data_IF_695803999062
#
_entry.id   IF_695803999062
#
_cell.length_a   1.000
_cell.length_b   1.000
_cell.length_c   1.000
_cell.angle_alpha   90.00
_cell.angle_beta   90.00
_cell.angle_gamma   90.00
#
_symmetry.space_group_name_H-M   'P 1'
#
loop_
_entity.id
_entity.type
_entity.pdbx_description
1 polymer ?
#
# COMPACT_ATOMS: atom_id res chain seq x y z
N UNK A 1 0.54 -8.14 -24.59
CA UNK A 1 -0.14 -8.56 -23.21
C UNK A 1 0.85 -9.26 -22.12
N UNK A 2 0.56 -8.17 -21.04
CA UNK A 2 1.79 -8.31 -20.19
C UNK A 2 1.64 -9.60 -19.54
N UNK A 3 2.27 -10.86 -19.29
CA UNK A 3 2.29 -11.97 -18.70
C UNK A 3 2.26 -11.87 -17.12
N UNK A 4 2.85 -10.61 -16.66
CA UNK A 4 2.46 -10.23 -15.33
C UNK A 4 1.30 -10.22 -14.48
N UNK A 5 -0.15 -10.58 -15.47
CA UNK A 5 -1.78 -10.30 -14.94
C UNK A 5 -1.77 -11.96 -15.04
N UNK A 6 -1.15 -12.94 -15.50
CA UNK A 6 -1.65 -14.28 -15.16
C UNK A 6 -0.94 -14.94 -14.12
N UNK A 7 -0.45 -14.34 -13.37
CA UNK A 7 0.45 -14.75 -11.74
C UNK A 7 -0.72 -14.44 -10.58
N UNK A 8 -1.19 -15.17 -10.22
CA UNK A 8 -2.44 -15.12 -8.75
C UNK A 8 -1.95 -14.71 -8.34
N UNK A 9 -2.70 -13.03 -7.34
CA UNK A 9 -1.75 -12.56 -6.57
C UNK A 9 -2.78 -11.53 -6.10
N UNK A 10 -2.71 -11.44 -4.35
CA UNK A 10 -3.92 -10.63 -3.66
C UNK A 10 -4.10 -8.74 -4.29
N UNK A 11 -5.32 -8.20 -4.46
CA UNK A 11 -5.90 -7.36 -4.58
C UNK A 11 -6.23 -6.52 -3.71
N UNK A 12 -6.02 -5.43 -3.36
CA UNK A 12 -6.38 -4.48 -2.11
C UNK A 12 -7.88 -4.06 -2.59
N UNK A 13 -8.74 -4.70 -1.62
CA UNK A 13 -10.11 -4.10 -1.19
C UNK A 13 -10.61 -2.42 -0.91
N UNK A 14 -9.25 -2.38 0.06
CA UNK A 14 -9.84 -1.14 0.87
C UNK A 14 -8.58 -0.79 1.37
N UNK A 15 -8.53 0.56 1.40
CA UNK A 15 -7.37 1.10 2.54
C UNK A 15 -8.23 2.46 3.17
N UNK A 16 -8.30 2.36 4.57
CA UNK A 16 -8.80 3.15 4.80
C UNK A 16 -7.88 3.68 6.03
N UNK A 17 -7.88 5.23 6.38
CA UNK A 17 -7.27 5.80 7.77
C UNK A 17 -8.01 5.45 9.05
N UNK A 18 -7.71 4.97 9.99
CA UNK A 18 -7.48 4.44 11.21
C UNK A 18 -7.13 5.71 12.02
N UNK A 19 -6.17 6.31 11.94
CA UNK A 19 -5.82 7.20 13.11
C UNK A 19 -4.78 8.25 11.81
N UNK A 20 -4.48 9.15 12.51
CA UNK A 20 -3.51 10.67 11.70
C UNK A 20 -2.40 9.86 11.20
N UNK A 21 -1.62 9.03 12.04
CA UNK A 21 -0.85 7.94 11.23
C UNK A 21 -0.80 6.23 11.03
N UNK A 22 -2.19 6.40 10.68
CA UNK A 22 -2.56 4.79 10.81
C UNK A 22 -3.04 4.47 9.21
N UNK A 23 -3.27 3.65 9.10
CA UNK A 23 -3.87 2.89 7.65
C UNK A 23 -3.99 1.58 7.95
N UNK A 24 -5.72 1.26 7.48
CA UNK A 24 -5.87 -0.42 7.56
C UNK A 24 -5.93 -0.80 6.09
N UNK A 25 -4.67 -1.69 5.83
CA UNK A 25 -4.86 -2.63 4.31
C UNK A 25 -5.87 -3.59 4.23
N UNK A 26 -6.85 -3.95 3.58
CA UNK A 26 -7.27 -5.22 2.93
C UNK A 26 -7.11 -5.89 2.08
N UNK A 27 -7.09 -7.12 1.88
CA UNK A 27 -6.78 -7.79 0.52
C UNK A 27 -7.88 -8.63 0.31
N UNK A 28 -8.55 -8.90 -0.79
CA UNK A 28 -9.27 -10.29 -0.89
C UNK A 28 -8.87 -11.38 -0.83
N UNK A 29 -7.32 -11.87 -0.67
CA UNK A 29 -7.33 -13.61 -0.39
C UNK A 29 -6.53 -13.21 0.28
N UNK A 30 -5.80 -14.26 1.32
CA UNK A 30 -4.76 -14.43 2.17
C UNK A 30 -3.23 -14.08 1.32
N UNK A 31 -2.35 -13.00 1.96
CA UNK A 31 -1.02 -12.95 1.02
C UNK A 31 -0.12 -13.27 2.54
N UNK A 32 0.98 -13.47 1.20
CA UNK A 32 2.25 -13.79 1.75
C UNK A 32 2.74 -12.76 2.88
N UNK A 33 2.92 -13.27 4.00
CA UNK A 33 3.51 -12.29 5.56
C UNK A 33 4.90 -11.59 4.83
N UNK A 34 5.40 -12.17 4.51
CA UNK A 34 6.87 -10.97 4.42
C UNK A 34 7.00 -10.17 3.23
N UNK A 35 6.16 -10.33 2.14
CA UNK A 35 6.10 -9.61 0.89
C UNK A 35 4.72 -8.20 1.18
N UNK A 36 3.97 -9.24 2.36
CA UNK A 36 2.91 -7.70 2.30
C UNK A 36 2.96 -7.02 3.68
N UNK A 37 4.21 -7.44 4.72
CA UNK A 37 5.15 -6.51 6.07
C UNK A 37 6.17 -5.67 5.21
N UNK A 38 6.27 -5.77 4.29
CA UNK A 38 7.54 -5.15 3.60
C UNK A 38 7.21 -3.63 3.44
N UNK A 39 7.24 -2.90 3.98
CA UNK A 39 6.60 -1.62 3.82
C UNK A 39 7.54 -0.79 2.58
N UNK A 40 8.47 -1.25 1.79
CA UNK A 40 8.99 -0.68 0.80
C UNK A 40 8.54 -1.55 -0.56
N UNK A 41 7.37 -2.26 -0.69
CA UNK A 41 6.53 -2.90 -1.11
C UNK A 41 5.51 -2.01 -1.64
N UNK A 42 5.48 -0.32 -0.92
CA UNK A 42 4.29 -0.13 -0.72
C UNK A 42 4.40 1.59 -1.36
N UNK A 43 3.74 2.09 -2.23
CA UNK A 43 3.62 3.80 -2.47
C UNK A 43 2.76 4.16 -1.54
N UNK A 44 2.51 5.63 -1.09
CA UNK A 44 1.66 6.61 -1.20
C UNK A 44 1.81 7.86 -1.65
N UNK A 45 0.52 8.18 -2.74
CA UNK A 45 0.62 9.37 -3.56
C UNK A 45 -0.50 10.35 -2.53
N UNK A 46 -0.09 11.38 -3.25
CA UNK A 46 -0.45 12.65 -2.76
C UNK A 46 -1.30 13.41 -3.63
N UNK A 47 -2.28 14.75 -3.75
CA UNK A 47 -2.64 15.79 -4.47
C UNK A 47 -1.41 16.87 -4.20
N UNK A 48 -0.30 16.54 -3.49
CA UNK A 48 0.30 17.93 -3.03
C UNK A 48 1.26 18.17 -4.22
N UNK A 49 1.33 19.61 -4.10
CA UNK A 49 2.72 20.02 -5.34
C UNK A 49 4.08 19.37 -4.65
N UNK A 50 3.95 19.10 -3.55
CA UNK A 50 5.31 18.35 -2.87
C UNK A 50 4.75 17.07 -2.04
N UNK A 51 5.22 16.02 -2.22
CA UNK A 51 4.34 14.94 -1.27
C UNK A 51 5.24 15.11 0.32
N UNK A 52 4.70 14.79 1.10
CA UNK A 52 5.28 15.01 2.32
C UNK A 52 4.20 14.16 3.37
N UNK A 53 4.65 14.13 4.75
CA UNK A 53 4.38 13.38 5.78
C UNK A 53 3.74 11.70 5.10
N UNK A 54 3.12 11.23 4.91
CA UNK A 54 3.08 10.15 4.77
C UNK A 54 3.12 9.40 3.32
N UNK A 55 3.14 10.31 2.16
CA UNK A 55 3.30 9.83 0.91
C UNK A 55 4.84 10.72 0.24
N UNK A 56 5.11 9.85 -0.25
CA UNK A 56 6.68 9.78 -1.55
C UNK A 56 6.32 10.27 -2.56
N UNK A 57 5.23 10.28 -3.41
CA UNK A 57 4.85 10.26 -4.60
C UNK A 57 3.88 11.36 -4.81
N UNK A 58 3.62 12.04 -6.23
CA UNK A 58 3.38 12.93 -6.35
C UNK A 58 1.96 12.66 -7.68
N UNK A 59 0.94 12.91 -7.69
CA UNK A 59 -0.48 12.69 -8.74
C UNK A 59 0.34 12.20 -10.24
N UNK A 60 0.44 11.09 -10.56
CA UNK A 60 0.66 11.13 -11.75
C UNK A 60 2.31 10.73 -12.17
N UNK A 61 2.89 10.72 -11.22
CA UNK A 61 4.66 10.33 -11.18
C UNK A 61 4.91 8.61 -11.03
N UNK A 62 5.60 8.19 -11.67
CA UNK A 62 5.67 6.67 -11.85
C UNK A 62 5.88 6.12 -10.72
N UNK A 63 5.88 4.94 -10.29
CA UNK A 63 6.43 4.11 -9.10
C UNK A 63 7.52 3.80 -9.69
N UNK A 64 8.49 3.83 -8.80
CA UNK A 64 10.25 3.67 -8.56
C UNK A 64 10.38 3.06 -7.26
N UNK A 65 11.65 2.31 -7.18
CA UNK A 65 12.31 1.56 -6.25
C UNK A 65 12.86 2.99 -5.44
N UNK A 66 13.18 4.22 -6.08
CA UNK A 66 13.72 5.54 -5.70
C UNK A 66 12.50 6.20 -4.57
N UNK A 67 11.29 6.07 -4.99
CA UNK A 67 10.36 6.44 -4.71
C UNK A 67 8.99 6.00 -3.65
N UNK A 68 9.48 4.35 -3.44
CA UNK A 68 8.58 3.27 -2.78
C UNK A 68 8.60 4.26 -0.53
N UNK A 69 7.93 3.95 -0.37
CA UNK A 69 7.74 4.17 0.98
C UNK A 69 9.25 3.18 2.04
N UNK A 70 9.48 4.46 2.79
CA UNK A 70 11.41 3.73 3.10
C UNK A 70 10.95 2.68 4.32
N UNK A 71 11.93 2.04 4.71
CA UNK A 71 11.70 1.63 5.79
C UNK A 71 11.77 2.10 7.19
N UNK A 72 12.32 3.79 7.50
CA UNK A 72 12.33 4.39 8.77
C UNK A 72 11.10 4.95 8.83
N UNK A 73 10.13 4.99 7.70
CA UNK A 73 9.06 5.92 8.03
C UNK A 73 8.05 5.26 8.46
N UNK A 74 8.19 3.99 8.24
CA UNK A 74 6.99 2.72 9.38
C UNK A 74 7.18 1.86 9.41
N UNK A 75 5.89 0.78 9.57
CA UNK A 75 5.72 -0.24 9.87
C UNK A 75 4.75 -0.84 9.60
N UNK A 76 4.66 -1.66 9.19
CA UNK A 76 3.12 -2.66 8.80
C UNK A 76 3.29 -4.15 9.86
N UNK A 77 2.31 -4.19 10.13
CA UNK A 77 1.77 -5.37 11.37
C UNK A 77 0.21 -5.98 10.73
N UNK A 78 0.27 -7.65 10.84
CA UNK A 78 -1.17 -7.81 10.79
C UNK A 78 -1.92 -7.43 12.02
N UNK A 79 -3.18 -7.53 11.72
CA UNK A 79 -4.49 -7.09 12.48
C UNK A 79 -4.95 -8.04 13.43
N UNK A 80 -4.71 -9.54 12.35
CA UNK A 80 -5.55 -10.72 13.03
C UNK A 80 -4.41 -12.23 12.11
N UNK A 81 -4.52 -13.26 12.09
CA UNK A 81 -4.39 -14.56 12.01
C UNK A 81 -4.46 -14.66 10.06
N UNK A 82 -5.90 -13.79 9.52
CA UNK A 82 -6.02 -14.13 8.05
C UNK A 82 -5.14 -13.69 7.28
N UNK A 83 -3.75 -12.88 7.87
CA UNK A 83 -3.25 -12.61 6.23
C UNK A 83 -3.73 -12.10 5.48
N UNK A 84 -4.81 -11.11 5.58
CA UNK A 84 -5.53 -10.58 4.47
C UNK A 84 -5.70 -9.26 5.30
N UNK A 85 -5.75 -8.56 6.35
CA UNK A 85 -5.72 -6.97 6.94
C UNK A 85 -4.38 -6.62 7.80
N UNK A 86 -4.05 -5.65 7.57
CA UNK A 86 -2.85 -4.93 7.66
C UNK A 86 -2.96 -3.82 8.93
N UNK A 87 -2.08 -3.03 9.15
CA UNK A 87 -1.73 -1.93 9.60
C UNK A 87 -0.69 -1.47 9.46
N UNK A 88 -0.62 -0.04 8.43
CA UNK A 88 0.48 0.40 8.24
C UNK A 88 0.18 1.83 9.07
N UNK A 89 1.65 1.76 10.58
CA UNK A 89 1.59 3.07 11.36
C UNK A 89 3.13 3.32 10.60
N UNK A 90 2.51 4.95 10.31
CA UNK A 90 3.97 5.53 10.11
C UNK A 90 4.16 6.30 11.57
N UNK A 91 5.80 7.22 10.96
CA UNK A 91 6.20 7.81 12.47
C UNK A 91 5.47 9.53 12.21
N UNK A 92 5.45 9.34 11.13
CA UNK A 92 4.69 11.16 10.52
C UNK A 92 3.03 10.79 10.54
N UNK A 93 2.10 12.36 10.65
CA UNK A 93 0.93 12.11 10.55
C UNK A 93 0.29 12.62 9.03
N UNK A 94 -0.25 12.25 8.36
CA UNK A 94 -1.01 12.29 7.38
C UNK A 94 -1.58 13.91 7.65
N UNK A 95 -1.28 14.94 6.08
CA UNK A 95 -1.98 16.10 6.45
C UNK A 95 -3.71 15.71 6.18
N UNK A 96 -3.91 16.41 7.00
CA UNK A 96 -5.29 16.97 7.13
C UNK A 96 -6.04 17.39 5.96
N UNK A 97 -6.85 17.06 5.30
CA UNK A 97 -7.80 17.51 3.96
C UNK A 97 -6.86 17.01 2.67
N UNK A 98 -5.71 16.70 2.77
CA UNK A 98 -5.06 15.92 1.61
C UNK A 98 -5.26 14.53 1.28
N UNK A 99 -6.00 14.31 -0.03
CA UNK A 99 -5.90 13.22 -0.99
C UNK A 99 -4.94 12.34 -0.83
N UNK A 100 -4.96 11.23 -0.40
CA UNK A 100 -4.20 10.12 -0.71
C UNK A 100 -4.64 8.60 -1.15
N UNK A 101 -3.35 7.97 -2.41
CA UNK A 101 -3.84 6.96 -2.55
C UNK A 101 -3.02 5.99 -2.60
N UNK A 102 -3.36 4.88 -1.95
CA UNK A 102 -2.29 3.58 -1.14
C UNK A 102 -2.18 3.03 -2.43
N UNK A 103 -0.79 2.39 -3.22
CA UNK A 103 -0.55 1.47 -4.15
C UNK A 103 0.52 0.52 -3.75
N UNK A 104 -0.01 -1.00 -3.00
CA UNK A 104 0.84 -2.03 -2.91
C UNK A 104 1.22 -2.63 -4.30
N UNK A 105 2.63 -3.14 -4.43
CA UNK A 105 3.08 -3.86 -5.55
C UNK A 105 3.86 -4.93 -5.06
N UNK A 106 4.35 -5.97 -5.57
CA UNK A 106 5.06 -7.06 -5.10
C UNK A 106 4.48 -8.01 -3.93
N UNK A 107 3.39 -7.87 -3.74
CA UNK A 107 2.86 -8.44 -2.44
C UNK A 107 2.56 -9.83 -3.46
N UNK A 108 3.01 -11.34 -2.21
CA UNK A 108 2.53 -12.55 -3.43
C UNK A 108 1.16 -12.98 -2.56
N UNK A 109 0.87 -13.93 -3.16
CA UNK A 109 -0.15 -14.63 -2.54
C UNK A 109 0.28 -15.85 -1.56
N UNK A 110 -0.35 -16.28 -0.17
CA UNK A 110 0.19 -17.08 0.34
C UNK A 110 0.86 -18.00 -0.34
N UNK A 111 1.99 -18.57 0.43
CA UNK A 111 2.86 -19.70 0.08
C UNK A 111 3.45 -19.58 -1.87
N UNK A 112 3.17 -18.68 -1.94
CA UNK A 112 3.70 -18.03 -3.53
C UNK A 112 4.80 -16.86 -3.73
N UNK A 113 5.73 -17.15 -4.65
CA UNK A 113 6.60 -15.60 -4.60
C UNK A 113 6.61 -15.43 -6.38
N UNK A 114 7.21 -14.15 -6.44
CA UNK A 114 7.55 -13.95 -7.68
C UNK A 114 6.94 -12.98 -8.51
N UNK A 115 5.60 -12.60 -7.74
CA UNK A 115 5.01 -11.09 -7.83
C UNK A 115 5.98 -10.42 -8.22
N UNK A 116 5.38 -9.44 -9.54
CA UNK A 116 6.82 -8.43 -10.13
C UNK A 116 5.57 -7.18 -10.44
N UNK A 117 3.99 -7.41 -9.82
CA UNK A 117 3.02 -6.03 -10.63
C UNK A 117 2.00 -5.51 -9.32
N UNK A 118 1.61 -4.97 -9.46
CA UNK A 118 0.17 -3.89 -9.06
C UNK A 118 -0.53 -4.91 -8.23
N UNK A 119 -1.15 -4.51 -6.73
CA UNK A 119 -1.89 -5.12 -5.99
C UNK A 119 -3.27 -4.75 -6.20
N UNK A 120 -3.86 -4.06 -6.92
CA UNK A 120 -4.64 -2.37 -6.86
C UNK A 120 -5.55 -3.01 -8.26
N UNK A 121 -6.68 -2.62 -8.60
CA UNK A 121 -7.31 -2.89 -9.65
C UNK A 121 -8.59 -1.65 -9.45
N UNK A 122 -9.57 -1.58 -10.93
CA UNK A 122 -10.65 -0.73 -10.75
C UNK A 122 -11.64 -0.45 -9.61
N UNK A 123 -11.42 -1.33 -8.89
CA UNK A 123 -12.78 -2.12 -7.79
C UNK A 123 -11.78 -1.47 -6.51
N UNK A 124 -10.28 -0.89 -6.53
CA UNK A 124 -9.70 -1.28 -5.51
C UNK A 124 -10.35 0.50 -4.53
N UNK A 125 -10.57 0.03 -3.11
CA UNK A 125 -10.88 1.50 -2.50
C UNK A 125 -9.50 1.82 -1.77
N UNK A 126 -8.56 2.25 -2.50
CA UNK A 126 -7.47 2.48 -2.04
C UNK A 126 -7.23 4.53 -1.88
N UNK A 127 -8.57 4.85 -1.56
CA UNK A 127 -8.23 6.54 -1.77
C UNK A 127 -8.69 6.52 -0.23
N UNK A 128 -8.42 7.47 0.22
CA UNK A 128 -8.74 8.04 1.51
C UNK A 128 -8.42 10.15 1.53
N UNK A 129 -8.84 11.06 2.36
CA UNK A 129 -8.98 12.14 2.61
C UNK A 129 -8.26 12.23 4.00
N UNK A 130 -7.06 12.97 4.15
CA UNK A 130 -6.53 12.82 5.45
C UNK A 130 -7.28 13.53 6.47
N UNK A 131 -7.38 12.86 7.64
CA UNK A 131 -7.92 12.97 9.09
C UNK A 131 -7.10 13.84 9.80
#
# INVERSE_FOLDING_TARGET
>A
MDDRQMIPHPILTESRQLAPNQILITYDQPTDLASATTISNYWIRSNMTKPTGIADVGMGEALTRANAIRPEMGMITPTDNSRMRFIMRFRVNATMGVLYVVLPCFVNLEGRTGYMGENWGPFSRNMFIGM
#
